data_IF_520258473128
#
_entry.id   IF_520258473128
#
_cell.length_a   1.000
_cell.length_b   1.000
_cell.length_c   1.000
_cell.angle_alpha   90.00
_cell.angle_beta   90.00
_cell.angle_gamma   90.00
#
_symmetry.space_group_name_H-M   'P 1'
#
loop_
_entity.id
_entity.type
_entity.pdbx_description
1 polymer ?
#
# COMPACT_ATOMS: atom_id res chain seq x y z
N UNK A 1 8.31 -12.40 -25.11
CA UNK A 1 7.52 -10.78 -25.93
C UNK A 1 6.09 -11.29 -26.68
N UNK A 2 6.06 -12.91 -26.68
CA UNK A 2 5.40 -13.36 -27.79
C UNK A 2 4.83 -15.12 -27.46
N UNK A 3 4.81 -15.30 -26.08
CA UNK A 3 4.72 -17.02 -25.86
C UNK A 3 3.36 -17.60 -26.44
N UNK A 4 2.32 -16.51 -26.41
CA UNK A 4 0.91 -17.24 -26.82
C UNK A 4 0.18 -16.40 -27.73
N UNK A 5 1.25 -15.43 -28.26
CA UNK A 5 0.35 -14.85 -29.64
C UNK A 5 1.27 -15.73 -30.50
N UNK A 6 2.23 -15.97 -30.63
CA UNK A 6 2.86 -16.89 -31.46
C UNK A 6 2.34 -18.37 -31.63
N UNK A 7 1.27 -19.17 -31.34
CA UNK A 7 0.68 -20.57 -31.37
C UNK A 7 -0.33 -19.92 -31.26
N UNK A 8 -1.37 -19.03 -30.97
CA UNK A 8 -2.53 -18.58 -31.21
C UNK A 8 -2.23 -17.98 -32.66
N UNK A 9 -1.56 -17.05 -33.19
CA UNK A 9 -1.29 -16.74 -34.67
C UNK A 9 -1.30 -18.17 -35.51
N UNK A 10 -0.44 -19.05 -35.15
CA UNK A 10 -0.27 -20.25 -36.01
C UNK A 10 -1.46 -21.01 -35.90
N UNK A 11 -2.41 -21.07 -34.83
CA UNK A 11 -3.62 -22.07 -34.59
C UNK A 11 -4.63 -21.92 -36.15
N UNK A 12 -4.52 -20.10 -35.89
CA UNK A 12 -5.53 -19.35 -36.88
C UNK A 12 -5.62 -19.37 -38.01
N UNK A 13 -3.72 -19.55 -38.76
CA UNK A 13 -3.52 -20.10 -39.97
C UNK A 13 -3.67 -21.22 -40.23
N UNK A 14 -3.52 -22.20 -39.48
CA UNK A 14 -4.00 -23.42 -39.57
C UNK A 14 -5.80 -23.32 -39.96
N UNK A 15 -6.59 -23.05 -39.07
CA UNK A 15 -7.94 -22.64 -39.76
C UNK A 15 -8.20 -22.92 -40.62
N UNK A 16 -7.24 -21.23 -41.08
CA UNK A 16 -7.46 -20.61 -42.18
C UNK A 16 -6.90 -21.59 -43.79
N UNK A 17 -5.71 -21.78 -43.19
CA UNK A 17 -5.52 -23.41 -44.40
C UNK A 17 -6.25 -24.32 -44.69
N UNK A 18 -7.05 -25.01 -43.57
CA UNK A 18 -8.16 -26.12 -43.68
C UNK A 18 -9.05 -25.36 -44.63
N UNK A 19 -9.73 -23.96 -44.40
CA UNK A 19 -11.08 -23.60 -44.79
C UNK A 19 -10.54 -23.13 -46.20
N UNK A 20 -9.62 -22.79 -46.51
CA UNK A 20 -9.04 -22.26 -47.93
C UNK A 20 -8.83 -23.64 -48.80
N UNK A 21 -8.33 -24.66 -47.92
CA UNK A 21 -8.55 -26.43 -48.18
C UNK A 21 -9.91 -26.51 -49.23
N UNK A 22 -10.55 -26.46 -47.95
CA UNK A 22 -12.09 -27.08 -48.45
C UNK A 22 -13.18 -26.29 -49.12
N UNK A 23 -12.83 -24.75 -49.36
CA UNK A 23 -13.55 -24.07 -50.04
C UNK A 23 -12.72 -23.82 -51.81
N UNK A 24 -11.67 -24.13 -51.91
CA UNK A 24 -11.07 -24.12 -52.88
C UNK A 24 -10.45 -22.29 -53.05
N UNK A 25 -10.74 -21.82 -52.22
CA UNK A 25 -10.10 -20.48 -52.04
C UNK A 25 -8.27 -20.70 -51.89
N UNK A 26 -7.54 -19.25 -52.06
CA UNK A 26 -6.43 -19.30 -52.22
C UNK A 26 -5.49 -19.36 -51.42
N UNK A 27 -4.85 -20.84 -50.92
CA UNK A 27 -4.02 -21.03 -49.72
C UNK A 27 -2.84 -19.94 -49.43
N UNK A 28 -2.46 -19.17 -50.04
CA UNK A 28 -1.47 -17.76 -49.68
C UNK A 28 -2.48 -17.33 -48.71
N UNK A 29 -3.96 -17.21 -48.48
CA UNK A 29 -4.54 -16.47 -47.50
C UNK A 29 -3.95 -16.97 -45.80
N UNK A 30 -3.47 -18.08 -45.36
CA UNK A 30 -3.23 -18.50 -44.79
C UNK A 30 -1.81 -18.05 -44.14
N UNK A 31 -0.75 -18.10 -45.61
CA UNK A 31 0.19 -17.05 -44.99
C UNK A 31 0.44 -15.91 -44.67
N UNK A 32 -0.83 -15.19 -45.50
CA UNK A 32 -0.43 -13.71 -45.57
C UNK A 32 -1.85 -13.76 -43.84
N UNK A 33 -2.05 -14.29 -43.14
CA UNK A 33 -2.83 -14.11 -42.06
C UNK A 33 -1.84 -15.18 -40.89
N UNK A 34 -0.81 -15.77 -41.28
CA UNK A 34 0.38 -16.35 -40.49
C UNK A 34 1.02 -15.04 -40.22
N UNK A 35 1.23 -14.01 -41.22
CA UNK A 35 2.54 -12.88 -41.37
C UNK A 35 1.67 -11.34 -40.44
N UNK A 36 0.59 -11.55 -40.62
CA UNK A 36 -0.09 -10.58 -40.86
C UNK A 36 -1.45 -11.00 -40.06
N UNK A 37 -1.58 -11.00 -38.86
CA UNK A 37 -3.14 -11.57 -38.47
C UNK A 37 -4.08 -10.87 -37.83
N UNK A 38 -3.93 -9.57 -38.04
CA UNK A 38 -4.78 -8.45 -38.10
C UNK A 38 -5.76 -8.45 -39.22
N UNK A 39 -5.10 -9.03 -40.73
CA UNK A 39 -5.89 -9.32 -42.12
C UNK A 39 -7.40 -10.73 -41.71
N UNK A 40 -7.21 -11.14 -40.91
CA UNK A 40 -7.97 -12.40 -40.71
C UNK A 40 -9.18 -11.94 -40.87
N UNK A 41 -10.00 -10.92 -40.48
CA UNK A 41 -11.45 -10.05 -39.97
C UNK A 41 -11.52 -10.24 -41.95
N UNK A 42 -10.69 -9.54 -42.74
CA UNK A 42 -10.70 -9.39 -44.40
C UNK A 42 -11.30 -10.80 -45.07
N UNK A 43 -10.37 -12.02 -44.29
CA UNK A 43 -10.67 -12.65 -45.33
C UNK A 43 -11.71 -13.60 -44.24
N UNK A 44 -12.42 -13.29 -43.32
CA UNK A 44 -13.35 -14.39 -42.75
C UNK A 44 -14.46 -13.79 -43.65
N UNK A 45 -14.65 -12.24 -43.87
CA UNK A 45 -15.83 -11.42 -44.66
C UNK A 45 -15.72 -12.18 -46.11
N UNK A 46 -14.49 -12.21 -47.05
CA UNK A 46 -14.47 -12.80 -48.35
C UNK A 46 -14.94 -13.57 -48.34
N UNK A 47 -14.83 -15.07 -47.28
CA UNK A 47 -14.68 -16.13 -47.77
C UNK A 47 -16.34 -16.28 -47.36
N UNK A 48 -16.92 -15.79 -46.47
CA UNK A 48 -18.96 -16.49 -45.86
C UNK A 48 -18.90 -14.83 -45.73
N UNK A 49 -20.01 -14.61 -46.29
CA UNK A 49 -20.64 -13.48 -46.38
C UNK A 49 -22.09 -13.23 -45.05
N UNK A 50 -22.34 -14.38 -44.82
CA UNK A 50 -23.73 -14.73 -44.14
C UNK A 50 -23.57 -15.01 -42.57
N UNK A 51 -22.21 -15.68 -42.09
CA UNK A 51 -21.80 -15.83 -41.33
C UNK A 51 -20.50 -15.29 -40.39
N UNK A 52 -20.10 -14.35 -41.49
CA UNK A 52 -18.84 -13.90 -41.67
C UNK A 52 -18.70 -13.23 -39.87
N UNK A 53 -19.85 -12.59 -39.71
CA UNK A 53 -20.46 -11.27 -38.58
C UNK A 53 -19.78 -12.52 -37.08
N UNK A 54 -19.97 -13.66 -36.98
CA UNK A 54 -19.95 -14.73 -36.18
C UNK A 54 -18.66 -14.93 -35.63
N UNK A 55 -17.70 -14.98 -36.66
CA UNK A 55 -16.28 -15.16 -36.87
C UNK A 55 -15.59 -14.10 -36.44
N UNK A 56 -15.79 -12.68 -37.08
CA UNK A 56 -15.21 -11.87 -36.96
C UNK A 56 -15.40 -11.49 -35.36
N UNK A 57 -17.09 -11.73 -34.89
CA UNK A 57 -16.72 -11.39 -32.64
C UNK A 57 -15.95 -12.43 -32.36
N UNK A 58 -15.93 -13.82 -32.53
CA UNK A 58 -15.19 -14.81 -32.22
C UNK A 58 -13.84 -14.55 -32.23
N UNK A 59 -12.86 -14.13 -33.41
CA UNK A 59 -11.98 -13.53 -33.55
C UNK A 59 -11.09 -12.66 -32.53
N UNK A 60 -12.67 -11.45 -32.73
CA UNK A 60 -12.15 -10.02 -32.19
C UNK A 60 -12.17 -10.58 -30.38
N UNK A 61 -13.29 -11.26 -30.35
CA UNK A 61 -13.02 -11.47 -28.51
C UNK A 61 -11.44 -12.44 -28.40
N UNK A 62 -11.41 -13.08 -29.05
CA UNK A 62 -10.26 -14.56 -28.66
C UNK A 62 -8.74 -13.00 -28.40
N UNK A 63 -8.47 -12.53 -30.06
CA UNK A 63 -7.67 -11.79 -29.92
C UNK A 63 -7.28 -10.59 -29.15
N UNK A 64 -8.35 -10.06 -28.64
CA UNK A 64 -8.21 -9.01 -27.41
C UNK A 64 -8.36 -9.61 -26.07
N UNK A 65 -8.48 -10.84 -25.83
CA UNK A 65 -8.24 -11.64 -24.86
C UNK A 65 -6.81 -12.29 -24.61
N UNK A 66 -6.16 -12.70 -25.68
CA UNK A 66 -4.35 -13.17 -25.97
C UNK A 66 -3.72 -11.86 -25.52
N UNK A 67 -4.05 -10.64 -26.63
CA UNK A 67 -2.89 -9.08 -26.47
C UNK A 67 -3.20 -8.85 -24.87
N UNK A 68 -4.45 -9.23 -24.15
CA UNK A 68 -4.84 -8.55 -22.83
C UNK A 68 -3.74 -8.55 -21.95
N UNK A 69 -3.70 -10.61 -21.80
CA UNK A 69 -3.16 -11.10 -21.15
C UNK A 69 -1.67 -11.24 -21.16
N UNK A 70 -1.03 -10.96 -22.56
CA UNK A 70 0.45 -10.99 -23.03
C UNK A 70 0.84 -9.46 -22.02
N UNK A 71 -0.30 -8.27 -22.57
CA UNK A 71 0.13 -7.40 -21.95
C UNK A 71 -0.04 -7.28 -20.00
N UNK A 72 -0.77 -8.03 -19.60
CA UNK A 72 -0.70 -8.38 -18.24
C UNK A 72 0.79 -8.73 -17.75
N UNK A 73 1.02 -9.77 -18.45
CA UNK A 73 1.98 -11.29 -18.11
C UNK A 73 3.07 -9.86 -18.54
N UNK A 74 3.75 -9.33 -19.31
CA UNK A 74 4.88 -8.64 -19.78
C UNK A 74 4.81 -7.29 -18.44
N UNK A 75 3.75 -6.96 -18.34
CA UNK A 75 3.67 -5.37 -17.06
C UNK A 75 4.02 -6.27 -15.99
N UNK A 76 3.62 -7.58 -15.37
CA UNK A 76 3.61 -8.37 -14.39
C UNK A 76 5.16 -8.76 -14.55
N UNK A 77 5.82 -8.72 -15.55
CA UNK A 77 7.53 -9.69 -15.26
C UNK A 77 8.04 -8.17 -15.11
N UNK A 78 8.10 -7.11 -16.09
CA UNK A 78 8.64 -5.60 -16.42
C UNK A 78 8.75 -4.98 -15.02
N UNK A 79 7.90 -5.55 -13.82
CA UNK A 79 7.86 -4.66 -12.47
C UNK A 79 8.22 -6.04 -11.74
N UNK A 80 8.50 -7.23 -12.12
CA UNK A 80 9.05 -7.70 -11.29
C UNK A 80 11.11 -7.88 -11.56
N UNK A 81 10.94 -7.82 -12.92
CA UNK A 81 12.61 -7.13 -13.34
C UNK A 81 13.05 -5.90 -13.31
N UNK A 82 12.35 -4.92 -13.20
CA UNK A 82 13.08 -3.16 -12.61
C UNK A 82 13.97 -3.33 -12.47
N UNK A 83 14.26 -3.93 -11.32
CA UNK A 83 15.71 -3.95 -10.79
C UNK A 83 16.77 -4.33 -10.88
N UNK A 84 16.51 -5.51 -11.63
CA UNK A 84 17.15 -6.65 -11.84
C UNK A 84 18.60 -6.61 -12.48
N UNK A 85 18.79 -5.24 -13.22
CA UNK A 85 20.59 -4.75 -13.47
C UNK A 85 21.25 -4.22 -12.41
N UNK A 86 20.46 -4.15 -10.93
CA UNK A 86 21.03 -3.72 -9.74
C UNK A 86 21.42 -4.95 -8.86
N UNK A 87 22.97 -4.88 -8.18
CA UNK A 87 23.26 -5.40 -7.35
C UNK A 87 22.02 -6.05 -6.27
N UNK A 88 22.46 -6.88 -6.08
CA UNK A 88 21.59 -8.04 -5.04
C UNK A 88 21.37 -6.81 -3.37
N UNK A 89 22.57 -6.35 -2.99
CA UNK A 89 22.18 -5.28 -1.92
C UNK A 89 21.20 -4.04 -2.25
N UNK A 90 21.41 -3.02 -3.92
CA UNK A 90 20.71 -2.29 -4.00
C UNK A 90 19.45 -2.48 -4.23
N UNK A 91 19.16 -3.55 -4.64
CA UNK A 91 17.57 -4.43 -4.90
C UNK A 91 17.10 -4.65 -3.55
N UNK A 92 17.83 -5.08 -2.72
CA UNK A 92 17.34 -5.44 -1.07
C UNK A 92 16.86 -4.25 -0.46
N UNK A 93 17.85 -3.13 -0.48
CA UNK A 93 17.59 -2.18 0.01
C UNK A 93 16.20 -1.17 -0.54
N UNK A 94 16.05 -1.27 -1.55
CA UNK A 94 15.17 -0.64 -2.94
C UNK A 94 13.78 -1.05 -1.91
N UNK A 95 13.67 -2.16 -1.95
CA UNK A 95 12.56 -3.35 -1.37
C UNK A 95 12.38 -2.93 -0.24
N UNK A 96 13.00 -2.79 1.08
CA UNK A 96 12.71 -2.23 2.00
C UNK A 96 12.15 -0.86 2.40
N UNK A 97 13.16 -0.04 1.58
CA UNK A 97 12.61 1.24 1.39
C UNK A 97 11.09 1.20 0.91
N UNK A 98 10.66 0.68 0.05
CA UNK A 98 9.32 0.88 -0.27
C UNK A 98 8.33 -0.13 0.76
N UNK A 99 8.79 -0.84 1.40
CA UNK A 99 8.23 -1.41 2.30
C UNK A 99 7.54 -0.64 3.67
N UNK A 100 8.79 -0.30 4.00
CA UNK A 100 8.81 1.03 5.23
C UNK A 100 8.23 2.21 4.38
N UNK A 101 8.05 3.11 3.25
CA UNK A 101 7.08 3.93 2.54
C UNK A 101 5.60 3.37 2.83
N UNK A 102 5.48 2.10 2.31
CA UNK A 102 3.82 1.87 2.38
C UNK A 102 3.80 1.67 3.91
N UNK A 103 4.15 1.05 4.52
CA UNK A 103 3.80 0.88 6.00
C UNK A 103 3.65 2.24 6.89
N UNK A 104 4.60 3.09 6.42
CA UNK A 104 4.10 4.46 7.01
C UNK A 104 3.50 5.11 6.39
N UNK A 105 2.76 5.17 5.38
CA UNK A 105 1.33 5.63 4.32
C UNK A 105 0.18 4.97 5.39
N UNK A 106 0.47 3.65 5.66
CA UNK A 106 -1.13 2.82 6.27
C UNK A 106 -0.82 3.90 7.54
N UNK A 107 -0.05 3.41 8.14
CA UNK A 107 -0.12 4.03 9.64
C UNK A 107 -0.50 5.76 9.90
N UNK A 108 -0.67 6.32 9.01
CA UNK A 108 -0.58 7.93 8.95
C UNK A 108 -2.07 7.86 8.89
N UNK A 109 -2.76 6.64 7.28
CA UNK A 109 -4.27 6.91 7.63
C UNK A 109 -4.70 6.26 8.40
N UNK A 110 -4.38 5.44 9.00
CA UNK A 110 -4.88 4.52 10.08
C UNK A 110 -5.16 5.66 11.31
N UNK A 111 -4.17 6.58 11.46
CA UNK A 111 -4.37 7.65 12.85
C UNK A 111 -4.94 8.59 12.23
N UNK A 112 -5.51 8.60 10.79
CA UNK A 112 -6.18 9.98 10.85
C UNK A 112 -7.53 9.23 10.75
N UNK A 113 -7.96 8.49 10.09
CA UNK A 113 -9.20 7.29 10.68
C UNK A 113 -9.40 6.91 12.42
N UNK A 114 -8.41 7.31 13.06
CA UNK A 114 -8.40 7.00 14.27
C UNK A 114 -9.48 8.47 14.80
N UNK A 115 -8.65 9.18 14.86
CA UNK A 115 -9.33 10.53 15.03
C UNK A 115 -10.74 10.43 14.39
N UNK A 116 -10.96 10.47 12.97
CA UNK A 116 -12.48 10.46 12.21
C UNK A 116 -13.65 10.28 13.61
N UNK A 117 -12.98 8.54 13.75
CA UNK A 117 -13.86 7.52 14.43
C UNK A 117 -14.28 8.03 16.20
N UNK A 118 -13.09 8.84 16.56
CA UNK A 118 -13.08 9.41 18.12
C UNK A 118 -13.87 10.58 18.03
N UNK A 119 -13.90 11.47 17.57
CA UNK A 119 -14.33 12.18 17.52
C UNK A 119 -16.33 12.17 17.72
N UNK A 120 -16.72 10.86 17.65
CA UNK A 120 -18.16 10.35 17.60
C UNK A 120 -18.23 9.83 19.28
N UNK A 121 -18.69 11.04 20.14
CA UNK A 121 -18.77 10.87 21.30
C UNK A 121 -20.62 10.16 21.49
N UNK A 122 -20.06 9.52 22.55
CA UNK A 122 -21.56 9.23 23.41
C UNK A 122 -22.70 8.16 22.98
N UNK A 123 -22.19 7.09 21.89
CA UNK A 123 -22.96 5.74 21.65
C UNK A 123 -21.84 4.78 22.11
N UNK A 124 -22.62 3.54 22.64
CA UNK A 124 -21.89 2.24 23.01
C UNK A 124 -21.16 1.55 21.79
N UNK A 125 -22.35 1.70 20.82
CA UNK A 125 -21.97 1.35 19.39
C UNK A 125 -20.60 1.89 19.04
N UNK A 126 -20.54 2.83 18.96
CA UNK A 126 -18.79 3.96 18.63
C UNK A 126 -17.63 3.58 19.54
N UNK A 127 -18.21 3.45 21.06
CA UNK A 127 -16.75 3.13 21.89
C UNK A 127 -16.54 1.57 21.48
N UNK A 128 -17.15 0.69 20.97
CA UNK A 128 -17.19 -0.39 20.66
C UNK A 128 -16.13 -0.19 19.09
N UNK A 129 -16.72 0.31 18.46
CA UNK A 129 -16.05 0.29 16.58
C UNK A 129 -14.89 1.10 16.98
N UNK A 130 -14.66 1.83 17.98
CA UNK A 130 -13.06 2.54 18.31
C UNK A 130 -12.17 1.58 18.68
N UNK A 131 -12.56 0.84 19.72
CA UNK A 131 -12.00 0.15 20.51
C UNK A 131 -11.22 -1.19 19.71
N UNK A 132 -11.86 -1.84 18.52
CA UNK A 132 -12.14 -2.81 17.52
C UNK A 132 -10.92 -2.19 17.04
N UNK A 133 -11.05 -0.86 15.99
CA UNK A 133 -10.25 0.00 15.20
C UNK A 133 -8.97 -0.03 16.01
N UNK A 134 -8.76 0.72 17.28
CA UNK A 134 -7.44 0.72 17.84
C UNK A 134 -6.56 -1.00 18.05
N UNK A 135 -6.92 -2.03 18.24
CA UNK A 135 -6.64 -3.16 17.79
C UNK A 135 -5.82 -3.37 16.50
N UNK A 136 -6.46 -2.96 15.48
CA UNK A 136 -6.22 -2.91 14.13
C UNK A 136 -4.92 -2.01 13.93
N UNK A 137 -5.58 -0.68 14.82
CA UNK A 137 -4.03 -0.23 14.26
C UNK A 137 -2.77 -0.13 15.46
N UNK A 138 -2.79 -1.02 16.09
CA UNK A 138 -1.49 -1.56 16.70
C UNK A 138 -0.79 -2.38 15.96
N UNK A 139 -1.36 -3.37 15.10
CA UNK A 139 -0.82 -4.74 13.92
C UNK A 139 -0.32 -3.16 12.99
N UNK A 140 -0.94 -2.56 12.78
CA UNK A 140 -0.23 -1.67 11.46
C UNK A 140 1.02 -1.02 11.99
N UNK A 141 0.90 -0.54 13.50
CA UNK A 141 1.96 0.08 13.72
C UNK A 141 3.03 -1.16 14.49
N UNK A 142 2.89 -1.94 14.89
CA UNK A 142 4.16 -2.93 14.64
C UNK A 142 4.42 -3.60 13.55
N UNK A 143 3.60 -3.42 12.52
CA UNK A 143 4.37 -3.47 11.24
C UNK A 143 4.79 -2.54 10.37
N UNK A 144 4.88 -1.46 10.68
CA UNK A 144 5.88 0.13 10.77
C UNK A 144 7.17 -0.10 11.50
N UNK A 145 6.82 -0.61 12.38
CA UNK A 145 8.26 -0.52 13.49
C UNK A 145 9.06 -1.39 12.85
N UNK A 146 8.03 -2.70 12.73
CA UNK A 146 9.38 -4.38 12.03
C UNK A 146 9.74 -3.91 10.62
N UNK A 147 9.13 -3.18 10.32
CA UNK A 147 9.86 -2.59 8.96
C UNK A 147 11.26 -1.47 9.08
N UNK A 148 10.88 -0.78 9.71
CA UNK A 148 11.92 0.39 10.15
C UNK A 148 13.01 -0.33 10.92
N UNK A 149 12.39 -1.60 11.31
CA UNK A 149 13.82 -2.01 12.22
C UNK A 149 14.50 -3.11 11.66
N UNK A 150 13.92 -3.59 10.29
CA UNK A 150 14.31 -4.08 9.25
C UNK A 150 15.56 -3.67 8.59
N UNK A 151 14.78 -2.60 8.37
CA UNK A 151 15.78 -1.13 7.12
C UNK A 151 17.27 -0.89 7.92
N UNK A 152 16.71 -0.28 9.53
CA UNK A 152 17.85 0.31 9.89
C UNK A 152 19.21 -1.07 9.90
N UNK A 153 18.64 -2.30 10.42
CA UNK A 153 19.44 -3.10 10.44
C UNK A 153 20.25 -3.61 9.37
N UNK A 154 19.46 -3.61 7.94
CA UNK A 154 20.46 -4.18 7.04
C UNK A 154 21.20 -2.50 6.35
N UNK A 155 20.64 -1.45 6.88
CA UNK A 155 21.52 0.04 6.49
C UNK A 155 22.64 -0.52 7.25
N UNK A 156 22.84 -0.64 8.75
CA UNK A 156 24.00 -0.35 9.40
C UNK A 156 24.61 -1.34 8.87
N UNK A 157 24.21 -2.55 8.87
CA UNK A 157 25.37 -4.28 8.20
C UNK A 157 25.78 -3.92 6.83
N UNK A 158 25.72 -2.65 5.89
CA UNK A 158 26.06 -2.77 4.58
C UNK A 158 26.13 -1.10 4.76
N UNK A 159 26.50 -0.21 5.63
CA UNK A 159 26.59 0.71 5.85
C UNK A 159 27.66 1.22 4.47
N UNK A 160 29.28 1.21 5.19
CA UNK A 160 30.05 0.96 4.31
C UNK A 160 30.03 0.75 2.64
N UNK A 161 29.20 -0.31 2.52
CA UNK A 161 29.00 -0.62 0.57
C UNK A 161 28.03 0.76 0.01
N UNK A 162 27.08 1.09 0.84
CA UNK A 162 26.32 2.42 0.96
C UNK A 162 26.82 3.90 0.54
N UNK A 163 27.52 3.57 1.11
CA UNK A 163 28.93 4.90 1.43
C UNK A 163 29.74 4.85 0.26
N UNK A 164 30.01 4.15 -0.42
CA UNK A 164 30.82 3.79 -1.36
C UNK A 164 30.18 3.70 -2.82
N UNK A 165 28.93 3.28 -2.90
CA UNK A 165 28.24 3.59 -3.89
C UNK A 165 27.45 4.94 -3.90
N UNK A 166 27.54 5.78 -2.91
CA UNK A 166 26.78 6.93 -3.31
C UNK A 166 25.96 6.89 -2.95
N UNK A 167 25.03 6.10 -2.51
CA UNK A 167 23.86 5.57 -1.56
C UNK A 167 23.28 6.69 -0.15
N UNK A 168 23.80 7.50 -0.27
CA UNK A 168 23.47 8.31 0.98
C UNK A 168 22.65 8.43 1.60
N UNK A 169 21.46 8.77 0.63
CA UNK A 169 19.78 8.61 0.73
C UNK A 169 19.76 7.77 1.47
N UNK A 170 20.05 6.42 1.83
CA UNK A 170 19.67 5.27 2.73
C UNK A 170 20.22 5.63 3.97
N UNK A 171 21.19 6.20 4.09
CA UNK A 171 22.14 6.50 5.72
C UNK A 171 21.34 7.35 5.73
N UNK A 172 20.68 8.34 5.33
CA UNK A 172 20.01 9.54 5.98
C UNK A 172 18.72 8.69 6.59
N UNK A 173 17.90 8.22 5.32
CA UNK A 173 16.50 7.42 6.30
C UNK A 173 16.83 6.70 7.46
N UNK A 174 18.06 5.97 7.60
CA UNK A 174 18.09 5.48 8.94
C UNK A 174 18.80 6.70 9.69
N UNK A 175 19.03 7.49 9.77
CA UNK A 175 19.63 8.66 10.33
C UNK A 175 18.53 9.30 11.50
N UNK A 176 17.02 9.77 9.98
CA UNK A 176 15.88 9.96 10.63
C UNK A 176 15.54 8.79 11.50
N UNK A 177 15.16 7.77 11.71
CA UNK A 177 14.37 6.57 12.01
C UNK A 177 14.81 5.98 13.33
N UNK A 178 16.40 6.24 13.34
CA UNK A 178 17.31 6.14 14.90
C UNK A 178 17.33 7.81 15.68
N UNK A 179 16.75 8.80 15.50
CA UNK A 179 16.90 9.57 15.95
C UNK A 179 16.21 9.46 17.21
N UNK A 180 16.68 10.49 18.66
CA UNK A 180 15.83 10.37 19.37
C UNK A 180 14.35 10.63 19.75
N UNK A 181 13.73 12.10 18.74
CA UNK A 181 12.85 12.32 18.93
C UNK A 181 12.06 11.54 18.27
N UNK A 182 12.17 10.86 17.12
CA UNK A 182 11.34 9.73 16.13
C UNK A 182 11.40 8.54 17.19
N UNK A 183 12.00 7.72 17.63
CA UNK A 183 12.00 6.97 18.88
C UNK A 183 10.95 7.04 19.74
N UNK A 184 11.13 8.47 20.75
CA UNK A 184 10.62 8.67 21.88
C UNK A 184 9.28 9.10 21.26
N UNK A 185 8.71 9.89 19.95
CA UNK A 185 7.57 9.96 19.18
C UNK A 185 6.54 8.51 18.97
N UNK A 186 7.43 7.43 18.56
CA UNK A 186 6.19 6.36 18.38
C UNK A 186 6.11 5.54 20.04
N UNK A 187 7.71 5.69 21.14
CA UNK A 187 6.74 5.31 22.46
C UNK A 187 6.00 5.74 23.06
N UNK A 188 5.47 7.28 23.01
CA UNK A 188 4.52 8.20 22.83
C UNK A 188 2.99 7.55 22.65
N UNK A 189 3.06 7.70 21.20
CA UNK A 189 2.07 7.09 20.30
C UNK A 189 1.28 5.60 21.25
N UNK A 190 2.54 4.66 21.33
CA UNK A 190 2.13 3.35 22.18
C UNK A 190 0.95 3.64 22.87
N UNK A 191 1.80 4.55 24.21
CA UNK A 191 0.87 4.66 24.90
C UNK A 191 0.02 5.26 25.58
N UNK A 192 -0.08 6.55 24.45
CA UNK A 192 -1.85 7.14 24.32
C UNK A 192 -2.41 5.96 23.33
N UNK A 193 -2.21 5.40 22.48
CA UNK A 193 -3.03 4.49 22.61
C UNK A 193 -3.46 2.69 23.54
N UNK A 194 -3.01 3.12 24.28
CA UNK A 194 -2.87 1.96 25.92
C UNK A 194 -3.78 2.82 26.83
N UNK A 195 -3.25 3.96 26.75
CA UNK A 195 -4.53 5.03 27.56
C UNK A 195 -6.09 5.01 27.39
N UNK A 196 -5.85 5.47 25.88
CA UNK A 196 -6.95 5.76 25.37
C UNK A 196 -7.75 4.35 24.90
N UNK A 197 -7.73 3.21 25.11
CA UNK A 197 -8.32 1.83 24.94
C UNK A 197 -8.65 1.29 26.39
N UNK A 198 -7.74 1.71 27.22
CA UNK A 198 -8.74 1.69 28.69
C UNK A 198 -9.57 2.08 28.88
N UNK A 199 -9.55 3.59 28.95
CA UNK A 199 -10.79 4.52 28.98
C UNK A 199 -11.90 4.25 28.09
N UNK A 200 -11.61 3.53 26.92
CA UNK A 200 -12.73 3.00 26.29
C UNK A 200 -13.21 2.17 26.30
N UNK A 201 -12.75 1.31 26.93
CA UNK A 201 -13.23 -0.45 27.55
C UNK A 201 -13.80 -0.20 28.85
N UNK A 202 -13.64 0.90 29.69
CA UNK A 202 -14.01 1.20 31.38
C UNK A 202 -15.14 1.98 30.68
N UNK A 203 -15.43 2.71 29.70
CA UNK A 203 -16.34 3.32 29.27
C UNK A 203 -17.71 2.68 29.07
N UNK A 204 -17.10 1.80 28.14
CA UNK A 204 -17.77 0.28 27.31
C UNK A 204 -18.72 -0.27 28.48
N UNK A 205 -17.95 -0.29 29.80
CA UNK A 205 -18.19 -1.74 30.44
C UNK A 205 -19.31 -1.05 31.49
N UNK A 206 -19.09 0.08 31.43
CA UNK A 206 -19.69 1.03 32.51
C UNK A 206 -20.95 2.11 31.99
N UNK A 207 -21.22 1.58 31.11
CA UNK A 207 -21.41 3.33 29.82
C UNK A 207 -22.78 3.78 30.57
N UNK A 208 -23.95 2.38 31.07
CA UNK A 208 -25.28 2.95 31.84
C UNK A 208 -24.73 3.67 33.55
N UNK A 209 -24.02 3.30 34.34
CA UNK A 209 -23.69 3.46 35.15
C UNK A 209 -23.27 4.99 35.28
N UNK A 210 -21.75 5.27 34.60
CA UNK A 210 -21.43 7.01 34.05
C UNK A 210 -22.39 7.69 33.68
N UNK A 211 -22.87 7.36 32.34
CA UNK A 211 -23.89 8.23 32.04
C UNK A 211 -25.23 9.07 32.95
N UNK A 212 -25.87 7.46 33.64
CA UNK A 212 -26.83 7.78 34.25
C UNK A 212 -26.10 8.49 35.60
N UNK A 213 -25.06 8.50 36.12
CA UNK A 213 -24.66 9.52 37.45
C UNK A 213 -24.11 8.40 38.81
N UNK A 214 -25.00 7.00 38.47
CA UNK A 214 -25.97 5.96 39.64
C UNK A 214 -24.54 5.53 40.93
N UNK A 215 -23.43 5.88 40.13
CA UNK A 215 -22.57 5.48 41.15
C UNK A 215 -21.32 6.40 41.30
N UNK A 216 -20.87 6.93 42.86
CA UNK A 216 -19.85 7.60 42.42
C UNK A 216 -18.51 6.99 42.21
N UNK A 217 -18.64 5.40 42.96
CA UNK A 217 -16.94 5.06 42.64
C UNK A 217 -16.94 4.88 40.97
N UNK A 218 -17.91 4.45 40.07
CA UNK A 218 -18.13 4.64 38.84
C UNK A 218 -17.26 5.96 38.08
N UNK A 219 -17.75 6.78 38.68
CA UNK A 219 -17.30 7.64 38.21
C UNK A 219 -15.67 8.41 38.36
N UNK A 220 -15.50 8.13 39.57
CA UNK A 220 -14.54 8.36 40.29
C UNK A 220 -13.04 7.51 39.40
N UNK A 221 -13.59 6.37 38.95
CA UNK A 221 -12.68 5.89 38.54
C UNK A 221 -12.57 6.38 36.93
N UNK A 222 -13.54 6.37 36.66
CA UNK A 222 -13.95 6.83 35.07
C UNK A 222 -12.74 8.35 34.85
N UNK A 223 -12.70 9.10 35.82
CA UNK A 223 -12.11 10.19 36.34
C UNK A 223 -10.52 9.74 36.00
N UNK A 224 -10.68 9.08 37.24
CA UNK A 224 -8.83 8.39 37.16
C UNK A 224 -8.38 7.79 35.44
N UNK A 225 -9.58 7.47 35.08
CA UNK A 225 -8.59 6.74 33.60
C UNK A 225 -8.88 7.76 32.29
N UNK A 226 -9.53 8.86 32.65
CA UNK A 226 -9.31 10.05 31.36
C UNK A 226 -8.16 10.86 32.02
N UNK A 227 -7.70 11.31 33.13
CA UNK A 227 -6.76 11.71 33.98
C UNK A 227 -5.46 11.00 33.42
N UNK A 228 -5.19 9.57 32.79
CA UNK A 228 -4.17 9.27 32.45
C UNK A 228 -4.29 9.20 30.82
N UNK A 229 -5.47 8.86 30.65
CA UNK A 229 -5.35 9.03 28.80
C UNK A 229 -5.03 10.69 28.60
N UNK A 230 -5.83 11.76 29.29
CA UNK A 230 -5.08 13.28 29.15
C UNK A 230 -3.59 13.58 28.87
N UNK A 231 -3.01 12.79 29.95
CA UNK A 231 -1.38 12.95 30.61
C UNK A 231 -1.25 12.46 29.09
N UNK A 232 -1.25 10.95 28.59
CA UNK A 232 -0.70 10.19 27.38
C UNK A 232 -0.96 10.80 26.61
N UNK A 233 -2.04 11.53 26.20
CA UNK A 233 -1.89 12.35 25.46
C UNK A 233 -1.11 14.43 24.65
N UNK A 234 -1.26 14.93 25.71
CA UNK A 234 -0.40 15.63 26.13
C UNK A 234 1.05 15.24 26.00
N UNK A 235 1.70 14.43 26.52
CA UNK A 235 3.23 13.99 26.68
C UNK A 235 3.20 13.50 24.88
N UNK A 236 2.31 12.86 24.36
CA UNK A 236 2.07 12.38 23.00
C UNK A 236 2.37 13.37 22.09
N UNK A 237 1.32 15.00 21.83
CA UNK A 237 1.66 15.94 21.19
C UNK A 237 2.60 16.47 21.60
N UNK A 238 3.10 16.63 22.49
CA UNK A 238 4.56 17.71 23.14
C UNK A 238 6.13 16.76 21.94
N UNK A 239 6.19 15.55 22.08
CA UNK A 239 6.71 14.97 21.45
C UNK A 239 6.21 14.52 19.82
N UNK A 240 5.05 14.70 19.02
CA UNK A 240 4.85 15.00 18.14
C UNK A 240 5.13 16.10 17.35
N UNK A 241 4.90 16.97 17.94
CA UNK A 241 5.52 18.86 17.38
C UNK A 241 7.01 18.58 17.39
N UNK A 242 7.98 18.11 18.69
CA UNK A 242 9.64 18.27 18.63
C UNK A 242 10.02 17.16 17.32
N UNK A 243 9.32 16.09 16.83
CA UNK A 243 9.28 15.00 15.49
C UNK A 243 9.17 15.83 14.86
N UNK A 244 8.35 16.69 14.63
CA UNK A 244 7.99 17.31 13.10
C UNK A 244 8.87 18.53 13.11
N UNK A 245 9.17 19.66 14.03
CA UNK A 245 10.33 20.13 14.31
C UNK A 245 11.50 19.59 13.71
N UNK A 246 11.82 18.30 13.78
CA UNK A 246 13.47 17.52 13.92
C UNK A 246 13.14 17.45 12.25
N UNK A 247 11.76 16.76 12.09
CA UNK A 247 11.50 16.21 10.64
C UNK A 247 11.70 17.65 9.54
N UNK A 248 11.22 18.88 9.76
CA UNK A 248 11.20 19.98 8.68
C UNK A 248 12.84 20.09 8.83
N UNK A 249 13.33 20.38 9.61
CA UNK A 249 14.72 20.65 9.74
C UNK A 249 15.43 19.84 9.09
N UNK A 250 15.40 18.33 9.18
CA UNK A 250 16.06 17.23 8.60
C UNK A 250 15.52 17.51 7.03
N UNK A 251 14.53 17.56 6.53
CA UNK A 251 13.75 18.03 5.29
C UNK A 251 14.37 18.72 4.16
N UNK A 252 14.83 19.72 5.52
CA UNK A 252 15.19 21.23 4.48
C UNK A 252 17.13 20.81 4.12
N UNK A 253 17.67 19.90 4.83
CA UNK A 253 19.24 19.51 4.87
C UNK A 253 19.37 18.17 3.92
N UNK A 254 18.02 17.27 3.52
CA UNK A 254 18.14 16.03 2.89
C UNK A 254 16.36 15.89 1.89
N UNK A 255 16.21 16.64 1.00
CA UNK A 255 14.57 17.06 0.71
C UNK A 255 14.23 15.60 -0.22
N UNK A 256 15.39 14.98 -0.97
CA UNK A 256 14.58 13.44 -2.00
C UNK A 256 14.47 12.74 -0.93
N UNK A 257 14.61 12.39 0.88
CA UNK A 257 13.76 11.22 1.49
C UNK A 257 12.61 11.90 1.72
N UNK A 258 12.01 12.66 1.51
CA UNK A 258 10.52 13.21 1.88
C UNK A 258 9.42 12.10 1.42
N UNK A 259 9.46 10.85 0.60
CA UNK A 259 8.91 10.26 0.21
C UNK A 259 8.80 8.78 1.48
N UNK A 260 9.99 8.99 2.46
CA UNK A 260 9.86 7.57 2.67
C UNK A 260 9.98 8.28 4.78
N UNK A 261 9.51 9.20 4.43
CA UNK A 261 8.91 9.45 6.04
C UNK A 261 7.39 9.67 5.97
N UNK A 262 6.79 9.79 7.41
CA UNK A 262 5.46 10.30 8.01
C UNK A 262 5.15 11.77 7.44
N UNK A 263 4.16 11.59 6.93
CA UNK A 263 3.43 12.83 6.44
C UNK A 263 3.08 14.03 7.23
N UNK A 264 3.08 15.52 6.83
CA UNK A 264 3.02 16.24 7.65
C UNK A 264 1.70 16.86 8.38
N UNK A 265 0.78 16.00 8.18
CA UNK A 265 -0.33 16.17 8.83
C UNK A 265 -0.61 15.52 9.99
N UNK A 266 0.19 14.67 10.74
CA UNK A 266 0.06 14.92 11.69
C UNK A 266 -0.20 15.78 13.07
N UNK A 267 0.28 17.00 12.93
CA UNK A 267 -0.25 18.36 13.48
C UNK A 267 -1.71 18.60 13.65
N UNK A 268 -2.04 18.51 13.04
CA UNK A 268 -3.86 18.78 12.88
C UNK A 268 -4.50 17.62 13.51
N UNK A 269 -3.87 16.50 13.57
CA UNK A 269 -4.90 15.27 14.40
C UNK A 269 -5.19 14.91 15.46
N UNK A 270 -4.69 15.76 16.12
CA UNK A 270 -4.59 16.00 18.14
C UNK A 270 -5.32 17.35 18.70
N UNK A 271 -5.09 18.48 17.27
CA UNK A 271 -6.19 19.69 18.22
C UNK A 271 -7.33 19.51 18.87
N UNK A 272 -8.11 18.47 18.21
CA UNK A 272 -9.59 18.12 18.43
C UNK A 272 -10.21 18.14 19.58
N UNK A 273 -10.07 18.45 20.69
CA UNK A 273 -10.34 18.30 21.94
C UNK A 273 -9.76 19.32 22.90
N UNK A 274 -9.66 20.08 22.20
CA UNK A 274 -9.81 21.86 23.06
C UNK A 274 -11.26 22.18 22.68
#
# INVERSE_FOLDING_TARGET
MYYLYFPYVLLLSCLMFFECAKKKHPRWWAAAVLLAPITTPYFIFKSRKSEGMVLFMIFLATFTGVAAFEFYTYAQTKEKNKYAHLPPITRQVIRLSDDLKQTTINLDKALVTLEQISKVESRLKELKETIDFIGTLRIIMDENQASIARFVKFTTDYNTYFVKKGLNWVCQIQLFYTNRNVVVHYKTLETYLENFEALLIYSYTNFYNITKAESKEHLKNYDEYYIRYRRAVDAHNRFNVQRIEFQNEFLHKYPDIKSYLPGERQTETFKSWE
#
